data_IF_009432285556
#
_entry.id   IF_009432285556
#
_cell.length_a   1.000
_cell.length_b   1.000
_cell.length_c   1.000
_cell.angle_alpha   90.00
_cell.angle_beta   90.00
_cell.angle_gamma   90.00
#
_symmetry.space_group_name_H-M   'P 1'
#
loop_
_entity.id
_entity.type
_entity.pdbx_description
1 polymer ?
#
# COMPACT_ATOMS: atom_id res chain seq x y z
N UNK A 1 32.44 -3.31 -19.13
CA UNK A 1 31.97 -2.26 -18.21
C UNK A 1 30.65 -2.45 -17.81
N UNK A 2 30.48 -2.70 -16.54
CA UNK A 2 29.12 -3.43 -15.68
C UNK A 2 27.31 -2.92 -16.28
N UNK A 3 27.15 -3.50 -17.26
CA UNK A 3 25.86 -3.11 -17.58
C UNK A 3 24.66 -3.45 -16.55
N UNK A 4 24.70 -2.79 -15.28
CA UNK A 4 23.48 -2.51 -14.56
C UNK A 4 22.46 -3.09 -15.06
N UNK A 5 21.60 -4.15 -14.65
CA UNK A 5 20.50 -4.90 -15.04
C UNK A 5 19.67 -4.50 -14.34
N UNK A 6 18.34 -3.89 -14.48
CA UNK A 6 17.55 -3.01 -13.66
C UNK A 6 16.56 -3.96 -12.81
N UNK A 7 16.99 -5.30 -12.55
CA UNK A 7 16.24 -5.76 -12.13
C UNK A 7 16.76 -6.41 -10.50
N UNK A 8 17.59 -6.05 -10.63
CA UNK A 8 18.95 -5.89 -9.49
C UNK A 8 18.03 -5.87 -8.28
N UNK A 9 17.35 -4.28 -7.92
CA UNK A 9 16.87 -3.86 -7.29
C UNK A 9 15.38 -3.98 -6.83
N UNK A 10 14.56 -4.34 -7.96
CA UNK A 10 13.30 -4.69 -8.11
C UNK A 10 12.69 -6.01 -7.56
N UNK A 11 13.78 -6.96 -8.26
CA UNK A 11 13.26 -8.70 -7.60
C UNK A 11 13.51 -8.73 -5.56
N UNK A 12 14.44 -8.22 -4.91
CA UNK A 12 14.58 -8.73 -3.75
C UNK A 12 13.52 -7.65 -3.18
N UNK A 13 12.82 -6.56 -3.51
CA UNK A 13 12.02 -5.68 -3.17
C UNK A 13 10.41 -6.51 -3.20
N UNK A 14 9.74 -6.62 -4.31
CA UNK A 14 9.02 -7.45 -4.38
C UNK A 14 9.16 -8.81 -4.03
N UNK A 15 9.87 -10.16 -3.59
CA UNK A 15 10.27 -10.95 -2.54
C UNK A 15 9.50 -10.48 -1.38
N UNK A 16 10.54 -9.63 -1.14
CA UNK A 16 10.06 -8.74 0.40
C UNK A 16 8.47 -8.50 0.67
N UNK A 17 7.99 -8.20 -0.36
CA UNK A 17 6.39 -7.90 -0.36
C UNK A 17 5.34 -8.50 -0.53
N UNK A 18 5.93 -9.57 -1.29
CA UNK A 18 5.10 -10.67 -1.63
C UNK A 18 5.12 -11.49 0.04
N UNK A 19 5.66 -11.56 0.13
CA UNK A 19 6.08 -12.78 1.69
C UNK A 19 5.62 -11.76 3.08
N UNK A 20 5.38 -10.21 3.17
CA UNK A 20 5.09 -9.30 4.20
C UNK A 20 4.07 -9.41 3.86
N UNK A 21 3.10 -9.24 2.73
CA UNK A 21 1.26 -9.00 2.52
C UNK A 21 0.93 -9.80 3.24
N UNK A 22 1.16 -11.49 3.35
CA UNK A 22 0.31 -12.71 4.27
C UNK A 22 0.44 -12.13 5.62
N UNK A 23 1.99 -11.64 6.07
CA UNK A 23 2.36 -11.98 7.50
C UNK A 23 1.51 -10.57 8.09
N UNK A 24 1.39 -9.49 7.18
CA UNK A 24 0.73 -8.48 7.65
C UNK A 24 -0.89 -8.96 7.30
N UNK A 25 -1.47 -8.95 6.60
CA UNK A 25 -2.82 -9.38 6.96
C UNK A 25 -3.25 -10.53 7.78
N UNK A 26 -2.23 -11.55 8.30
CA UNK A 26 -2.78 -12.14 9.38
C UNK A 26 -2.73 -11.47 10.44
N UNK A 27 -1.74 -10.49 11.31
CA UNK A 27 -1.20 -10.12 12.04
C UNK A 27 -2.51 -8.80 12.34
N UNK A 28 -2.57 -8.45 11.21
CA UNK A 28 -4.15 -7.08 11.27
C UNK A 28 -5.52 -8.02 11.43
N UNK A 29 -5.46 -9.49 10.89
CA UNK A 29 -6.84 -9.91 11.20
C UNK A 29 -6.79 -10.67 12.79
N UNK A 30 -5.39 -10.70 13.40
CA UNK A 30 -5.33 -11.33 14.68
C UNK A 30 -5.90 -9.88 15.56
N UNK A 31 -4.83 -9.14 15.24
CA UNK A 31 -5.09 -7.79 16.10
C UNK A 31 -6.49 -6.79 16.54
N UNK A 32 -7.87 -7.05 15.01
CA UNK A 32 -8.81 -6.69 14.65
C UNK A 32 -9.84 -7.89 15.56
N UNK A 33 -9.45 -8.86 15.80
CA UNK A 33 -10.61 -10.26 16.68
C UNK A 33 -10.15 -10.00 18.46
N UNK A 34 -8.93 -9.64 18.36
CA UNK A 34 -8.21 -8.97 19.96
C UNK A 34 -8.88 -7.82 20.43
N UNK A 35 -8.86 -7.14 19.46
CA UNK A 35 -9.89 -5.67 19.54
C UNK A 35 -11.22 -5.77 19.94
N UNK A 36 -11.69 -6.51 18.96
CA UNK A 36 -13.14 -7.02 18.59
C UNK A 36 -13.58 -7.88 20.88
N UNK A 37 -12.54 -8.79 20.80
CA UNK A 37 -12.80 -8.95 22.56
C UNK A 37 -12.19 -8.40 23.81
N UNK A 38 -11.17 -7.55 23.36
CA UNK A 38 -11.13 -6.56 24.57
C UNK A 38 -11.71 -5.59 24.68
N UNK A 39 -12.12 -4.70 23.61
CA UNK A 39 -12.93 -3.38 23.58
C UNK A 39 -14.31 -3.63 23.00
N UNK A 40 -15.27 -2.77 23.98
CA UNK A 40 -16.69 -2.70 23.59
C UNK A 40 -16.89 -1.80 21.93
N UNK A 41 -16.58 -2.61 20.39
CA UNK A 41 -17.47 -1.84 19.24
C UNK A 41 -18.44 -1.07 19.17
N UNK A 42 -18.32 -0.08 18.66
CA UNK A 42 -19.72 -0.11 18.00
C UNK A 42 -20.59 -0.85 16.98
N UNK A 43 -21.65 -0.80 16.49
CA UNK A 43 -22.31 -1.50 16.22
C UNK A 43 -22.08 -1.30 14.52
N UNK A 44 -21.41 -2.80 14.37
CA UNK A 44 -21.05 -2.62 12.63
C UNK A 44 -19.53 -2.39 12.09
N UNK A 45 -19.08 -1.08 13.50
CA UNK A 45 -17.62 -0.94 12.72
C UNK A 45 -16.25 -1.45 12.91
N UNK A 46 -16.64 -2.70 13.65
CA UNK A 46 -15.82 -4.08 13.59
C UNK A 46 -15.74 -4.42 11.98
N UNK A 47 -17.20 -4.66 11.51
CA UNK A 47 -17.18 -5.58 10.17
C UNK A 47 -16.84 -4.43 9.32
N UNK A 48 -16.96 -2.98 9.18
CA UNK A 48 -15.97 -2.38 8.46
C UNK A 48 -14.44 -2.37 8.51
N UNK A 49 -13.90 -2.28 9.77
CA UNK A 49 -12.73 -2.87 9.62
C UNK A 49 -12.09 -4.19 8.98
N UNK A 50 -12.91 -5.15 9.50
CA UNK A 50 -12.34 -6.30 8.87
C UNK A 50 -12.58 -6.38 7.19
N UNK A 51 -13.57 -5.87 6.69
CA UNK A 51 -14.09 -5.84 5.29
C UNK A 51 -12.96 -5.05 4.30
N UNK A 52 -12.63 -3.92 5.07
CA UNK A 52 -11.07 -3.12 4.60
C UNK A 52 -9.74 -3.81 4.43
N UNK A 53 -9.87 -4.57 5.46
CA UNK A 53 -8.39 -5.41 5.79
C UNK A 53 -8.66 -6.73 4.80
N UNK A 54 -10.15 -7.08 4.66
CA UNK A 54 -9.88 -8.35 3.07
C UNK A 54 -9.87 -7.88 2.05
N UNK A 55 -10.23 -6.58 2.04
CA UNK A 55 -10.26 -6.05 0.72
C UNK A 55 -8.56 -5.44 0.48
N UNK A 56 -7.94 -4.91 1.30
CA UNK A 56 -6.38 -4.55 1.33
C UNK A 56 -5.58 -5.82 0.75
N UNK A 57 -6.03 -7.16 1.93
CA UNK A 57 -5.03 -8.02 1.47
C UNK A 57 -4.92 -9.00 0.27
N UNK A 58 -5.74 -9.08 -0.12
CA UNK A 58 -6.78 -9.17 -1.67
C UNK A 58 -5.83 -8.53 -2.90
N UNK A 59 -6.03 -6.77 -2.86
CA UNK A 59 -5.05 -6.20 -3.48
C UNK A 59 -3.69 -5.65 -3.40
N UNK A 60 -3.41 -6.23 -2.24
CA UNK A 60 -1.31 -6.71 -2.26
C UNK A 60 -1.40 -7.72 -2.90
N UNK A 61 -1.95 -8.68 -2.60
CA UNK A 61 -1.92 -9.84 -3.27
C UNK A 61 -2.00 -9.28 -4.70
N UNK A 62 -2.57 -8.90 -5.81
CA UNK A 62 -3.17 -9.34 -7.00
C UNK A 62 -1.78 -8.12 -7.44
N UNK A 63 -1.80 -7.40 -6.77
CA UNK A 63 -0.57 -6.46 -7.11
C UNK A 63 0.87 -7.35 -7.51
N UNK A 64 1.11 -7.60 -5.85
CA UNK A 64 2.73 -8.53 -6.11
C UNK A 64 2.47 -9.46 -7.53
N UNK A 65 0.97 -10.49 -7.28
CA UNK A 65 0.78 -11.18 -8.87
C UNK A 65 1.37 -10.49 -9.84
N UNK A 66 0.96 -9.62 -10.10
CA UNK A 66 1.03 -8.43 -11.32
C UNK A 66 2.18 -8.03 -11.63
N UNK A 67 3.45 -7.65 -10.65
CA UNK A 67 5.03 -7.60 -10.48
C UNK A 67 5.87 -8.36 -11.20
N UNK A 68 4.96 -9.70 -10.27
CA UNK A 68 5.94 -10.92 -10.24
C UNK A 68 5.62 -11.44 -12.28
N UNK A 69 4.50 -11.41 -12.52
CA UNK A 69 4.64 -11.92 -13.67
C UNK A 69 5.15 -10.49 -14.93
N UNK A 70 4.82 -9.20 -14.57
CA UNK A 70 5.58 -8.45 -15.41
C UNK A 70 6.80 -8.50 -15.50
N UNK A 71 7.54 -8.69 -14.47
CA UNK A 71 8.91 -9.08 -14.45
C UNK A 71 9.37 -10.27 -14.97
N UNK A 72 8.22 -11.48 -15.20
CA UNK A 72 8.50 -12.40 -15.83
C UNK A 72 8.49 -11.88 -17.76
N UNK A 73 7.71 -11.77 -17.84
CA UNK A 73 6.87 -11.37 -19.09
C UNK A 73 7.72 -9.95 -19.99
N UNK A 74 8.57 -9.45 -18.95
CA UNK A 74 9.26 -8.19 -19.21
C UNK A 74 8.20 -6.91 -19.68
N UNK A 75 7.16 -6.84 -19.49
CA UNK A 75 5.70 -6.64 -19.94
C UNK A 75 5.29 -5.25 -18.91
N UNK A 76 5.91 -4.28 -20.17
CA UNK A 76 5.94 -2.26 -19.59
C UNK A 76 4.44 -2.75 -19.42
N UNK A 77 2.92 -2.91 -20.03
CA UNK A 77 1.47 -2.73 -19.63
C UNK A 77 1.48 -3.40 -18.52
N UNK A 78 2.31 -4.32 -17.57
CA UNK A 78 1.65 -5.61 -16.38
C UNK A 78 2.69 -4.55 -15.13
N UNK A 79 3.70 -3.77 -15.49
CA UNK A 79 4.11 -3.02 -14.76
C UNK A 79 3.41 -1.80 -14.71
N UNK A 80 2.79 -1.09 -15.11
CA UNK A 80 2.16 0.04 -15.40
C UNK A 80 0.61 -0.40 -14.54
N UNK A 81 0.34 -1.71 -14.64
CA UNK A 81 -0.89 -2.18 -14.03
C UNK A 81 -0.71 -2.41 -12.52
N UNK A 82 0.60 -2.91 -11.87
CA UNK A 82 1.43 -2.99 -10.80
C UNK A 82 1.28 -1.75 -10.19
N UNK A 83 1.85 -0.29 -10.87
CA UNK A 83 1.89 0.47 -10.08
C UNK A 83 0.46 1.38 -10.21
N UNK A 84 -0.30 1.23 -10.65
CA UNK A 84 -1.73 1.28 -10.68
C UNK A 84 -2.70 1.03 -9.44
N UNK A 85 -1.71 -0.42 -9.21
CA UNK A 85 -2.75 -1.15 -8.19
C UNK A 85 -2.04 -0.83 -6.84
N UNK A 86 -1.03 0.30 -6.96
CA UNK A 86 0.02 0.88 -5.67
C UNK A 86 -0.87 1.89 -5.02
N UNK A 87 -2.01 2.80 -5.96
CA UNK A 87 -2.86 3.84 -5.40
C UNK A 87 -4.12 3.33 -4.39
N UNK A 88 -5.08 2.35 -4.99
CA UNK A 88 -5.79 1.71 -4.05
C UNK A 88 -5.47 1.24 -2.88
N UNK A 89 -4.13 0.21 -2.81
CA UNK A 89 -3.54 -0.05 -1.80
C UNK A 89 -2.64 1.04 -0.65
N UNK A 90 -2.51 2.60 -1.38
CA UNK A 90 -2.04 3.11 -0.01
C UNK A 90 -3.26 3.67 0.45
N UNK A 91 -4.11 4.07 -0.52
CA UNK A 91 -5.72 4.45 0.17
C UNK A 91 -6.07 3.56 1.16
N UNK A 92 -6.07 2.64 1.14
CA UNK A 92 -6.84 1.54 1.86
C UNK A 92 -5.94 1.91 3.03
N UNK A 93 -4.47 1.44 3.33
CA UNK A 93 -2.95 1.75 4.29
C UNK A 93 -3.68 3.09 4.87
N UNK A 94 -3.82 3.91 4.49
CA UNK A 94 -3.73 5.19 4.97
C UNK A 94 -5.41 5.84 5.65
N UNK A 95 -6.27 4.65 5.17
CA UNK A 95 -7.63 4.69 5.69
C UNK A 95 -7.26 3.69 7.08
N UNK A 96 -6.72 2.58 7.07
CA UNK A 96 -6.56 2.27 8.18
C UNK A 96 -5.64 2.54 9.07
N UNK A 97 -5.17 3.44 9.02
CA UNK A 97 -4.44 4.28 10.06
C UNK A 97 -4.96 5.72 10.73
N UNK A 98 -5.88 5.96 10.01
CA UNK A 98 -6.38 7.19 10.15
C UNK A 98 -7.73 7.02 11.21
N UNK A 99 -8.71 6.13 10.60
CA UNK A 99 -9.95 5.24 10.86
C UNK A 99 -10.39 4.42 11.84
N UNK A 100 -9.01 3.89 12.01
CA UNK A 100 -9.30 2.92 13.44
C UNK A 100 -10.25 3.74 14.79
N UNK A 101 -11.19 2.54 15.15
CA UNK A 101 -12.08 2.73 16.30
C UNK A 101 -10.71 2.65 17.83
N UNK A 102 -9.77 1.64 18.00
CA UNK A 102 -8.96 1.95 18.90
C UNK A 102 -7.59 1.55 18.11
N UNK A 103 -6.77 2.71 18.59
CA UNK A 103 -5.36 2.48 18.14
C UNK A 103 -4.18 2.12 18.54
N UNK A 104 -4.19 0.67 18.06
CA UNK A 104 -3.44 0.50 18.80
C UNK A 104 -1.51 0.76 18.21
N UNK A 105 -0.19 0.54 19.15
CA UNK A 105 0.57 0.97 19.07
C UNK A 105 1.32 -0.54 17.71
N UNK A 106 0.94 -1.23 17.52
CA UNK A 106 1.04 -2.51 16.77
C UNK A 106 0.46 -2.42 15.51
N UNK A 107 -1.03 -1.55 15.77
CA UNK A 107 -0.71 -1.40 14.29
C UNK A 107 -0.53 -0.07 13.84
N UNK A 108 -0.03 0.78 14.82
CA UNK A 108 0.27 1.88 13.78
C UNK A 108 1.55 1.51 12.98
N UNK A 109 2.45 0.53 13.82
CA UNK A 109 3.72 -0.20 12.91
C UNK A 109 3.69 -1.12 12.76
N UNK A 110 2.61 -2.11 12.58
CA UNK A 110 2.48 -2.68 11.09
C UNK A 110 1.71 -2.00 9.85
N UNK A 111 1.36 -1.01 10.12
CA UNK A 111 0.34 -0.38 8.43
C UNK A 111 1.74 0.67 8.25
N UNK A 112 2.34 1.24 9.38
CA UNK A 112 3.76 1.91 8.98
C UNK A 112 4.79 0.85 7.74
N UNK A 113 5.37 -0.04 8.37
CA UNK A 113 5.84 -1.00 7.56
C UNK A 113 5.45 -1.44 6.59
N UNK A 114 3.68 -1.67 6.16
CA UNK A 114 3.14 -2.09 5.29
C UNK A 114 3.18 -0.82 4.17
N UNK A 115 3.26 0.57 4.76
CA UNK A 115 3.28 1.81 3.81
C UNK A 115 5.03 1.51 3.52
N UNK A 116 6.00 1.63 4.35
CA UNK A 116 7.33 1.85 3.91
C UNK A 116 7.69 0.58 2.69
N UNK A 117 7.04 -0.97 2.58
CA UNK A 117 7.47 -1.65 2.10
C UNK A 117 6.76 -0.97 0.28
N UNK A 118 5.51 -1.17 0.37
CA UNK A 118 4.64 -0.58 -0.77
C UNK A 118 5.31 0.50 -1.30
N UNK A 119 5.85 1.49 -0.97
CA UNK A 119 6.71 2.56 -1.01
C UNK A 119 7.75 2.41 -1.91
N UNK A 120 8.65 1.21 -0.87
CA UNK A 120 9.73 0.90 -1.87
C UNK A 120 9.49 0.05 -2.80
N UNK A 121 8.44 -0.87 -2.98
CA UNK A 121 8.29 -1.69 -4.21
C UNK A 121 7.68 -0.91 -5.10
N UNK A 122 7.17 0.06 -5.08
CA UNK A 122 6.73 1.09 -6.26
C UNK A 122 7.08 1.88 -6.74
N UNK A 123 8.27 2.51 -5.85
CA UNK A 123 9.80 3.21 -6.72
C UNK A 123 10.61 2.80 -7.20
N UNK A 124 10.96 0.99 -6.98
CA UNK A 124 11.55 -0.09 -7.59
C UNK A 124 11.11 -0.44 -8.95
N UNK A 125 9.71 -0.81 -8.95
CA UNK A 125 8.62 -1.20 -10.00
C UNK A 125 8.61 0.52 -10.45
N UNK A 126 8.52 1.44 -10.48
CA UNK A 126 8.63 2.47 -11.55
C UNK A 126 9.55 2.64 -12.37
N UNK A 127 11.14 2.50 -11.59
CA UNK A 127 11.99 2.20 -12.17
C UNK A 127 12.88 1.25 -13.07
N UNK A 128 12.09 -0.06 -12.68
CA UNK A 128 12.19 -0.99 -13.54
C UNK A 128 11.58 -0.82 -15.11
N UNK A 129 10.10 -0.32 -14.61
CA UNK A 129 9.00 0.21 -15.59
C UNK A 129 9.87 1.49 -16.86
N UNK A 130 10.58 2.07 -16.18
CA UNK A 130 10.96 3.26 -16.77
C UNK A 130 12.26 2.52 -17.63
N UNK A 131 13.18 2.01 -17.24
CA UNK A 131 14.29 1.05 -17.74
C UNK A 131 13.83 -0.06 -18.76
N UNK A 132 12.45 -0.53 -18.74
CA UNK A 132 12.10 -1.42 -20.11
C UNK A 132 11.31 -1.00 -21.12
N UNK A 133 10.68 0.84 -20.98
CA UNK A 133 9.56 1.22 -21.64
C UNK A 133 9.98 1.66 -22.64
N UNK A 134 9.36 1.15 -24.02
CA UNK A 134 10.02 1.32 -25.42
C UNK A 134 9.16 2.31 -25.76
N UNK A 135 7.82 2.56 -25.80
CA UNK A 135 7.06 4.09 -26.14
C UNK A 135 6.61 4.97 -25.30
N UNK A 136 6.68 6.30 -25.44
CA UNK A 136 6.23 7.03 -24.90
C UNK A 136 4.73 6.91 -24.17
N UNK A 137 3.70 6.30 -24.24
CA UNK A 137 2.46 5.75 -23.91
C UNK A 137 3.03 5.19 -22.98
N UNK A 138 3.51 4.27 -22.33
CA UNK A 138 3.88 3.62 -21.16
C UNK A 138 4.47 4.00 -20.42
N UNK A 139 5.60 5.07 -20.59
CA UNK A 139 6.11 6.19 -19.64
C UNK A 139 4.96 6.96 -19.15
N UNK A 140 4.17 7.61 -20.08
CA UNK A 140 3.05 8.37 -19.00
C UNK A 140 2.05 7.66 -18.59
N UNK A 141 1.90 6.50 -18.99
CA UNK A 141 0.79 5.71 -18.16
C UNK A 141 1.45 5.39 -16.70
N UNK A 142 3.34 5.38 -16.44
CA UNK A 142 3.76 4.87 -15.31
C UNK A 142 4.13 6.08 -14.58
N UNK A 143 4.53 7.07 -15.16
CA UNK A 143 4.54 8.81 -14.45
C UNK A 143 3.40 8.99 -13.86
N UNK A 144 1.74 9.12 -14.59
CA UNK A 144 0.70 9.54 -14.30
C UNK A 144 0.07 8.30 -13.11
N UNK A 145 -0.02 8.08 -13.12
CA UNK A 145 -0.12 5.62 -11.72
C UNK A 145 1.37 6.53 -10.57
N UNK A 146 2.20 6.71 -10.78
CA UNK A 146 3.42 7.43 -10.20
C UNK A 146 2.94 8.46 -8.93
N UNK A 147 2.66 9.65 -9.86
CA UNK A 147 2.00 11.07 -9.72
C UNK A 147 0.62 11.03 -8.61
N UNK A 148 -0.29 9.99 -9.27
CA UNK A 148 -1.81 10.00 -8.31
C UNK A 148 -0.83 8.97 -7.55
N UNK A 149 -0.10 8.02 -7.11
CA UNK A 149 0.31 7.56 -5.77
C UNK A 149 0.90 8.37 -5.25
N UNK A 150 1.53 9.52 -5.53
CA UNK A 150 1.98 10.41 -4.45
C UNK A 150 0.98 11.18 -3.82
N UNK A 151 0.33 11.62 -4.80
CA UNK A 151 -1.69 12.62 -4.43
C UNK A 151 -1.76 11.88 -3.29
N UNK A 152 -1.68 10.49 -3.76
CA UNK A 152 -2.70 9.17 -2.51
C UNK A 152 -1.68 9.46 -1.32
N UNK A 153 -0.84 9.51 -1.43
CA UNK A 153 0.04 9.57 -0.41
C UNK A 153 -0.06 10.68 0.46
N UNK A 154 0.20 11.81 -0.02
CA UNK A 154 -0.04 13.30 0.59
C UNK A 154 -1.41 13.69 0.79
N UNK A 155 -2.28 13.13 0.02
CA UNK A 155 -4.26 13.51 0.92
C UNK A 155 -4.22 12.55 2.09
N UNK A 156 -3.59 11.53 2.28
CA UNK A 156 -3.85 10.44 3.29
C UNK A 156 -2.85 11.10 4.50
N UNK A 157 -1.54 12.10 4.44
CA UNK A 157 -1.13 12.51 5.36
C UNK A 157 -1.28 13.54 6.13
N UNK A 158 -1.76 14.63 5.04
CA UNK A 158 -2.70 15.90 5.25
C UNK A 158 -4.04 15.67 6.14
N UNK A 159 -4.64 14.68 5.63
CA UNK A 159 -5.98 14.58 6.81
C UNK A 159 -5.52 13.80 8.22
N UNK A 160 -4.51 13.61 8.28
CA UNK A 160 -3.95 13.10 9.19
C UNK A 160 -3.50 14.68 10.13
N UNK A 161 -2.83 15.75 9.39
CA UNK A 161 -2.53 16.82 10.20
C UNK A 161 -3.47 17.45 10.40
N UNK A 162 -4.61 18.02 9.51
CA UNK A 162 -5.52 18.32 9.88
C UNK A 162 -6.77 17.92 10.71
N UNK A 163 -6.36 16.60 11.23
CA UNK A 163 -7.21 16.20 12.77
C UNK A 163 -6.82 16.55 14.08
N UNK A 164 -4.93 16.84 14.21
CA UNK A 164 -4.61 17.29 15.10
C UNK A 164 -4.75 18.83 15.57
N UNK A 165 -5.37 19.45 14.39
CA UNK A 165 -5.38 20.89 15.27
C UNK A 165 -5.90 21.15 16.48
N UNK A 166 -5.82 21.36 17.39
CA UNK A 166 -6.25 21.51 18.93
C UNK A 166 -7.97 22.17 18.88
N UNK A 167 -8.30 22.62 17.94
CA UNK A 167 -9.28 23.65 17.70
C UNK A 167 -10.81 22.90 17.44
N UNK A 168 -10.68 21.39 16.99
CA UNK A 168 -11.85 20.64 16.16
C UNK A 168 -12.77 20.40 17.02
N UNK A 169 -12.66 19.56 18.00
CA UNK A 169 -13.32 18.97 18.81
C UNK A 169 -13.78 19.80 20.45
N UNK A 170 -13.71 20.83 20.42
CA UNK A 170 -14.06 22.17 21.89
C UNK A 170 -15.15 22.81 21.18
N UNK A 171 -15.99 22.16 21.14
CA UNK A 171 -17.75 22.62 21.65
C UNK A 171 -18.68 21.78 21.17
N UNK A 172 -19.56 21.20 22.25
CA UNK A 172 -20.80 20.45 22.18
C UNK A 172 -20.39 19.54 23.85
#
# INVERSE_FOLDING_TARGET
GFAFEPDWAFRPVLVLGSWFAPVFSASSLMLLWYKDSAFPYPPGTAAEEASVQVLLAALLRARCAAGGRARRAESPGLLAAFVWLALPAAYLLGYLLNFQTYVLLLDVVLCGLAYAVLGLETLTGVWYAVAISESRGQWIAVAVGFLAFLIALATMVGLHSSLDTPGFFGSA
#
